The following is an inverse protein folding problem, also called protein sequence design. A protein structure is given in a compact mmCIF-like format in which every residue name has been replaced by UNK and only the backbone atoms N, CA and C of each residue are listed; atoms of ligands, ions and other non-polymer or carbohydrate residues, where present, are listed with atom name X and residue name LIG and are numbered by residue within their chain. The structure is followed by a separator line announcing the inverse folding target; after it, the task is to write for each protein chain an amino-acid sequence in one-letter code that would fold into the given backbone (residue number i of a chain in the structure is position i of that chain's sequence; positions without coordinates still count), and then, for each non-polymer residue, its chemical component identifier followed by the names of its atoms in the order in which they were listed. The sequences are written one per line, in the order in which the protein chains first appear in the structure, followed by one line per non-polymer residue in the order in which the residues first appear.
data_IF_635508695365
#
_entry.id   IF_635508695365
#
_cell.length_a   1.000
_cell.length_b   1.000
_cell.length_c   1.000
_cell.angle_alpha   90.00
_cell.angle_beta   90.00
_cell.angle_gamma   90.00
#
_symmetry.space_group_name_H-M   'P 1'
#
loop_
_entity.id
_entity.type
_entity.pdbx_description
1 polymer ?
#
# COMPACT_ATOMS: atom_id res chain seq x y z
N UNK A 1 -12.11 -12.70 13.07
CA UNK A 1 -12.60 -12.52 11.88
C UNK A 1 -11.56 -12.51 10.76
N UNK A 2 -11.28 -12.70 9.67
CA UNK A 2 -9.76 -12.88 8.84
C UNK A 2 -10.46 -11.74 7.96
N UNK A 3 -9.44 -10.34 7.97
CA UNK A 3 -9.43 -9.74 6.54
C UNK A 3 -8.45 -9.51 5.88
N UNK A 4 -8.68 -9.82 4.37
CA UNK A 4 -7.76 -10.02 3.69
C UNK A 4 -6.30 -8.55 3.07
N UNK A 5 -5.92 -8.68 3.53
CA UNK A 5 -4.62 -7.29 3.42
C UNK A 5 -4.52 -7.17 2.26
N UNK A 6 -3.60 -8.45 1.35
CA UNK A 6 -3.04 -8.97 0.18
C UNK A 6 -4.31 -9.00 -0.92
N UNK A 7 -5.17 -9.59 -0.76
CA UNK A 7 -6.10 -10.09 -1.91
C UNK A 7 -7.52 -9.15 -1.66
N UNK A 8 -7.13 -8.20 -0.62
CA UNK A 8 -8.21 -6.95 -0.50
C UNK A 8 -9.01 -6.86 -2.27
N UNK A 9 -8.04 -6.57 -3.12
CA UNK A 9 -8.23 -6.06 -4.26
C UNK A 9 -8.46 -6.86 -5.27
N UNK A 10 -8.15 -8.24 -5.08
CA UNK A 10 -8.25 -9.01 -6.34
C UNK A 10 -8.83 -9.30 -7.45
N UNK A 11 -10.23 -9.17 -7.05
CA UNK A 11 -11.44 -8.82 -7.94
C UNK A 11 -11.81 -7.49 -8.18
N UNK A 12 -11.00 -6.37 -8.14
CA UNK A 12 -11.24 -4.91 -8.08
C UNK A 12 -10.88 -4.57 -10.30
N UNK A 13 -12.13 -4.28 -10.80
CA UNK A 13 -11.65 -3.83 -12.28
C UNK A 13 -10.15 -3.13 -12.68
N UNK A 14 -9.37 -3.28 -13.37
CA UNK A 14 -8.36 -2.22 -13.39
C UNK A 14 -7.42 -2.21 -12.21
N UNK A 15 -7.33 -2.98 -11.34
CA UNK A 15 -6.65 -2.85 -10.17
C UNK A 15 -5.59 -3.23 -10.41
N UNK A 16 -4.67 -3.70 -11.15
CA UNK A 16 -3.38 -3.72 -11.92
C UNK A 16 -3.13 -2.46 -12.19
N UNK A 17 -3.78 -1.46 -12.43
CA UNK A 17 -3.63 0.18 -12.91
C UNK A 17 -2.80 0.67 -11.87
N UNK A 18 -1.55 1.46 -12.53
CA UNK A 18 -1.51 2.67 -11.63
C UNK A 18 -2.01 3.69 -10.79
N UNK A 19 -3.20 3.94 -11.96
CA UNK A 19 -3.66 5.02 -11.37
C UNK A 19 -5.00 4.17 -10.44
N UNK A 20 -5.58 2.93 -10.25
CA UNK A 20 -6.23 2.52 -9.84
C UNK A 20 -5.58 1.55 -7.98
N UNK A 21 -3.92 1.68 -8.39
CA UNK A 21 -3.39 1.37 -7.19
C UNK A 21 -3.34 2.60 -6.11
N UNK A 22 -3.04 3.75 -6.44
CA UNK A 22 -2.88 5.19 -6.38
C UNK A 22 -4.46 5.69 -5.61
N UNK A 23 -5.31 5.30 -6.41
CA UNK A 23 -6.74 5.88 -5.69
C UNK A 23 -6.99 4.87 -4.81
N UNK A 24 -6.42 3.71 -4.71
CA UNK A 24 -6.86 3.09 -3.33
C UNK A 24 -5.70 3.11 -2.45
N UNK A 25 -5.15 4.64 -2.44
CA UNK A 25 -4.05 4.60 -1.17
C UNK A 25 -2.49 3.96 -1.34
N UNK A 26 -2.55 3.42 -2.74
CA UNK A 26 -1.01 3.36 -3.07
C UNK A 26 -0.04 3.91 -2.47
N UNK A 27 0.86 3.67 -2.48
CA UNK A 27 2.04 4.66 -2.05
C UNK A 27 2.16 5.22 -1.18
N UNK A 28 0.95 5.46 0.01
CA UNK A 28 0.97 6.21 1.03
C UNK A 28 1.77 5.91 1.67
N UNK A 29 1.88 4.81 2.30
CA UNK A 29 3.01 4.29 3.04
C UNK A 29 4.52 4.40 3.08
N UNK A 30 4.45 4.11 1.65
CA UNK A 30 6.08 4.65 1.67
C UNK A 30 6.62 5.59 1.01
N UNK A 31 5.45 6.83 0.95
CA UNK A 31 5.85 8.16 1.07
C UNK A 31 5.78 8.76 2.33
N UNK A 32 5.14 8.13 3.34
CA UNK A 32 5.12 8.33 4.86
C UNK A 32 6.56 7.52 5.38
N UNK A 33 6.90 6.15 4.92
CA UNK A 33 8.41 5.72 5.18
C UNK A 33 9.24 6.49 4.95
N UNK A 34 9.12 7.45 3.89
CA UNK A 34 10.63 7.70 3.31
C UNK A 34 11.13 9.10 3.60
N UNK A 35 9.98 9.51 4.27
CA UNK A 35 9.61 11.02 4.90
C UNK A 35 9.93 11.15 5.97
N UNK A 36 9.09 10.28 7.24
CA UNK A 36 9.30 10.15 8.10
C UNK A 36 10.05 9.42 9.54
N UNK A 37 10.36 8.35 8.50
CA UNK A 37 11.32 7.51 9.33
C UNK A 37 12.78 7.22 8.44
N UNK A 38 13.60 6.91 9.30
CA UNK A 38 15.09 6.31 9.36
C UNK A 38 14.54 4.96 8.60
N UNK A 39 15.75 4.09 8.16
CA UNK A 39 15.87 2.86 7.78
C UNK A 39 15.52 2.09 9.09
N UNK A 40 16.76 2.25 10.16
CA UNK A 40 16.38 1.64 11.02
C UNK A 40 15.57 1.59 11.64
N UNK A 41 14.50 3.00 11.73
CA UNK A 41 13.33 2.28 12.57
C UNK A 41 11.91 1.84 11.80
N UNK A 42 12.50 1.61 10.23
CA UNK A 42 10.98 0.89 9.48
C UNK A 42 11.69 -0.38 9.79
N UNK A 43 13.02 -0.99 10.20
CA UNK A 43 13.78 -2.71 9.94
C UNK A 43 12.63 -3.12 11.46
N UNK A 44 13.00 -2.42 12.42
CA UNK A 44 13.08 -2.87 13.93
C UNK A 44 10.97 -2.63 13.98
#
# INVERSE_FOLDING_TARGET
MFEPVLLRNMDVPDGHLLSSYEAGGGYQALAKALRQYTPDEIID
#
